data_IF_332320880918
#
_entry.id   IF_332320880918
#
_cell.length_a   1.000
_cell.length_b   1.000
_cell.length_c   1.000
_cell.angle_alpha   90.00
_cell.angle_beta   90.00
_cell.angle_gamma   90.00
#
_symmetry.space_group_name_H-M   'P 1'
#
loop_
_entity.id
_entity.type
_entity.pdbx_description
1 polymer ?
#
# COMPACT_ATOMS: atom_id res chain seq x y z
N UNK A 1 -18.94 -14.85 2.36
CA UNK A 1 -19.55 -15.05 3.65
C UNK A 1 -20.23 -13.95 4.53
N UNK A 2 -21.09 -14.30 6.00
CA UNK A 2 -21.89 -12.82 6.42
C UNK A 2 -21.00 -13.38 7.80
N UNK A 3 -20.89 -12.59 8.49
CA UNK A 3 -20.04 -11.90 9.31
C UNK A 3 -21.38 -11.43 10.96
N UNK A 4 -21.05 -11.96 12.20
CA UNK A 4 -21.43 -11.66 13.45
C UNK A 4 -20.47 -11.35 14.31
N UNK A 5 -20.54 -10.28 15.42
CA UNK A 5 -20.06 -10.42 16.49
C UNK A 5 -20.93 -10.08 17.92
N UNK A 6 -21.18 -11.27 18.79
CA UNK A 6 -21.90 -10.92 19.72
C UNK A 6 -23.37 -10.81 19.37
N UNK A 7 -23.57 -11.61 19.07
CA UNK A 7 -25.30 -11.99 17.94
C UNK A 7 -25.13 -10.60 17.13
N UNK A 8 -24.76 -9.10 16.83
CA UNK A 8 -25.21 -8.07 16.14
C UNK A 8 -24.07 -9.14 14.74
N UNK A 9 -24.95 -8.19 13.15
CA UNK A 9 -24.45 -8.59 12.09
C UNK A 9 -23.23 -7.07 11.70
N UNK A 10 -21.98 -7.70 11.85
CA UNK A 10 -21.37 -6.95 11.18
C UNK A 10 -21.03 -6.64 9.52
N UNK A 11 -20.89 -7.71 8.71
CA UNK A 11 -21.15 -7.63 7.76
C UNK A 11 -20.82 -8.34 6.81
N UNK A 12 -20.68 -8.34 5.20
CA UNK A 12 -20.77 -9.18 4.52
C UNK A 12 -19.53 -9.31 3.55
N UNK A 13 -18.86 -10.40 2.50
CA UNK A 13 -18.31 -10.34 2.00
C UNK A 13 -18.65 -10.86 0.64
N UNK A 14 -17.68 -11.21 -0.93
CA UNK A 14 -17.95 -12.20 -1.71
C UNK A 14 -16.96 -12.39 -2.54
N UNK A 15 -15.71 -11.86 -2.07
CA UNK A 15 -14.82 -12.34 -3.08
C UNK A 15 -13.90 -12.61 -2.52
N UNK A 16 -13.53 -14.03 -2.93
CA UNK A 16 -12.95 -15.29 -2.04
C UNK A 16 -11.36 -14.64 -1.54
N UNK A 17 -10.87 -13.90 -2.61
CA UNK A 17 -9.23 -14.19 -2.85
C UNK A 17 -9.08 -12.61 -2.16
N UNK A 18 -9.64 -11.47 -2.03
CA UNK A 18 -9.38 -10.30 -1.55
C UNK A 18 -9.62 -9.92 0.07
N UNK A 19 -8.82 -9.47 0.81
CA UNK A 19 -9.10 -9.11 2.22
C UNK A 19 -10.07 -8.28 2.54
N UNK A 20 -10.80 -8.93 3.78
CA UNK A 20 -12.27 -8.16 4.60
C UNK A 20 -12.10 -8.10 5.77
N UNK A 21 -12.30 -6.59 5.86
CA UNK A 21 -12.07 -6.14 7.11
C UNK A 21 -13.20 -5.62 7.89
N UNK A 22 -13.56 -5.52 8.57
CA UNK A 22 -15.02 -4.64 9.40
C UNK A 22 -14.72 -4.18 10.94
N UNK A 23 -15.03 -3.28 10.91
CA UNK A 23 -14.83 -2.68 12.18
C UNK A 23 -15.64 -3.16 13.18
N UNK A 24 -15.41 -3.39 14.25
CA UNK A 24 -15.96 -3.85 15.51
C UNK A 24 -15.98 -2.97 16.51
N UNK A 25 -15.51 -2.37 16.88
CA UNK A 25 -15.24 -1.56 17.80
C UNK A 25 -16.43 -1.11 18.87
N UNK A 26 -17.46 -1.22 18.11
CA UNK A 26 -19.03 -0.60 18.55
C UNK A 26 -19.25 -1.64 19.21
N UNK A 27 -19.04 -2.61 18.36
CA UNK A 27 -19.85 -4.03 18.98
C UNK A 27 -19.13 -4.92 20.62
N UNK A 28 -17.80 -4.71 20.61
CA UNK A 28 -16.76 -5.22 21.09
C UNK A 28 -18.00 -5.34 22.78
N UNK A 29 -17.60 -6.20 23.68
CA UNK A 29 -17.66 -6.26 25.14
C UNK A 29 -16.47 -6.44 25.68
N UNK A 30 -16.37 -6.36 27.07
CA UNK A 30 -15.13 -6.49 27.76
C UNK A 30 -15.05 -7.65 28.01
N UNK A 31 -14.23 -8.51 28.18
CA UNK A 31 -13.68 -10.13 28.05
C UNK A 31 -14.26 -10.99 27.03
N UNK A 32 -15.33 -11.63 26.98
CA UNK A 32 -15.97 -12.90 26.28
C UNK A 32 -16.04 -12.29 25.14
N UNK A 33 -15.93 -12.21 23.90
CA UNK A 33 -16.78 -12.05 22.96
C UNK A 33 -17.04 -13.32 21.59
N UNK A 34 -18.05 -13.36 21.05
CA UNK A 34 -18.24 -14.07 19.85
C UNK A 34 -18.62 -14.08 18.83
N UNK A 35 -17.60 -14.53 18.11
CA UNK A 35 -17.27 -14.23 16.36
C UNK A 35 -18.21 -15.39 15.95
N UNK A 36 -19.23 -15.33 15.22
CA UNK A 36 -20.10 -16.57 14.07
C UNK A 36 -20.01 -16.13 12.83
N UNK A 37 -19.17 -16.96 11.52
CA UNK A 37 -19.52 -17.02 10.55
C UNK A 37 -20.14 -17.72 9.41
N UNK A 38 -20.82 -17.52 8.96
CA UNK A 38 -21.59 -18.31 7.69
C UNK A 38 -20.61 -18.05 6.40
N UNK A 39 -20.51 -19.46 6.23
CA UNK A 39 -19.82 -19.11 4.75
C UNK A 39 -20.39 -20.20 3.63
N UNK A 40 -20.48 -19.73 2.83
CA UNK A 40 -21.87 -20.18 1.29
C UNK A 40 -20.64 -20.80 0.61
N UNK A 41 -21.05 -22.00 -0.06
CA UNK A 41 -20.24 -22.46 -0.97
C UNK A 41 -20.59 -21.90 -2.42
N UNK A 42 -21.45 -21.54 -2.45
CA UNK A 42 -22.10 -21.10 -3.89
C UNK A 42 -22.79 -20.17 -3.33
N UNK A 43 -22.26 -18.71 -5.03
CA UNK A 43 -23.10 -17.57 -4.39
C UNK A 43 -22.89 -17.06 -5.99
N UNK A 44 -23.59 -15.92 -6.62
CA UNK A 44 -23.45 -15.27 -8.53
C UNK A 44 -22.01 -14.77 -8.23
N UNK A 45 -21.36 -14.43 -7.23
CA UNK A 45 -19.63 -14.35 -7.50
C UNK A 45 -19.32 -15.58 -7.96
N UNK A 46 -19.67 -16.75 -7.70
CA UNK A 46 -19.22 -18.13 -7.93
C UNK A 46 -19.42 -18.10 -10.22
N UNK A 47 -19.67 -17.42 -10.25
CA UNK A 47 -20.00 -17.70 -12.06
C UNK A 47 -18.41 -16.42 -12.47
N UNK A 48 -17.53 -15.31 -11.69
CA UNK A 48 -16.86 -14.91 -11.77
C UNK A 48 -15.47 -15.29 -11.51
N UNK A 49 -15.72 -16.33 -10.74
CA UNK A 49 -14.29 -17.57 -9.81
C UNK A 49 -14.39 -18.68 -10.38
N UNK A 50 -14.48 -18.95 -12.06
CA UNK A 50 -14.93 -20.33 -12.91
C UNK A 50 -12.92 -20.62 -13.18
N UNK A 51 -12.25 -20.29 -11.92
CA UNK A 51 -10.79 -20.54 -12.26
C UNK A 51 -10.33 -22.22 -12.95
N UNK A 52 -9.31 -22.57 -13.74
CA UNK A 52 -9.17 -23.52 -13.93
C UNK A 52 -8.30 -24.49 -12.52
N UNK A 53 -9.00 -24.67 -11.68
CA UNK A 53 -8.84 -25.34 -10.35
C UNK A 53 -9.65 -25.97 -9.69
N UNK A 54 -9.16 -26.65 -8.51
CA UNK A 54 -10.09 -27.39 -7.74
C UNK A 54 -11.06 -26.42 -6.98
N UNK A 55 -12.06 -26.56 -6.59
CA UNK A 55 -12.94 -25.71 -6.02
C UNK A 55 -13.38 -25.92 -4.55
N UNK A 56 -12.10 -25.19 -3.45
CA UNK A 56 -12.47 -25.30 -2.19
C UNK A 56 -13.27 -24.25 -2.10
N UNK A 57 -13.49 -24.14 -0.70
CA UNK A 57 -14.10 -23.17 -0.01
C UNK A 57 -13.85 -23.45 2.19
N UNK A 58 -14.74 -22.72 2.50
CA UNK A 58 -14.33 -22.21 4.04
C UNK A 58 -13.77 -21.04 4.14
N UNK A 59 -13.13 -20.87 5.58
CA UNK A 59 -12.22 -19.88 5.81
C UNK A 59 -10.61 -20.33 5.47
N UNK A 60 -9.81 -19.94 4.62
CA UNK A 60 -8.68 -20.81 4.40
C UNK A 60 -7.47 -20.34 4.31
N UNK A 61 -7.64 -18.82 5.02
CA UNK A 61 -6.63 -17.77 5.27
C UNK A 61 -6.78 -17.26 6.60
N UNK A 62 -5.79 -16.66 6.92
CA UNK A 62 -5.92 -16.42 8.53
C UNK A 62 -6.85 -14.96 8.58
N UNK A 63 -7.65 -15.67 9.88
CA UNK A 63 -8.24 -14.70 10.79
C UNK A 63 -7.52 -14.00 12.29
N UNK A 64 -7.56 -12.91 12.00
CA UNK A 64 -6.88 -11.77 13.20
C UNK A 64 -7.83 -10.46 13.87
N UNK A 65 -8.03 -10.41 14.75
CA UNK A 65 -8.63 -8.62 15.32
C UNK A 65 -7.14 -8.20 14.93
N UNK A 66 -7.52 -6.85 14.76
CA UNK A 66 -6.40 -6.11 14.31
C UNK A 66 -6.61 -4.84 15.59
N UNK A 67 -5.69 -4.40 16.66
CA UNK A 67 -6.05 -3.39 17.19
C UNK A 67 -5.13 -2.05 17.08
N UNK A 68 -5.78 -1.00 16.60
CA UNK A 68 -5.32 0.25 16.24
C UNK A 68 -5.69 1.50 17.14
N UNK A 69 -4.70 2.61 16.79
CA UNK A 69 -4.89 3.77 17.81
C UNK A 69 -6.24 4.16 17.42
N UNK A 70 -6.72 5.21 17.71
CA UNK A 70 -8.20 5.77 17.56
C UNK A 70 -8.09 7.34 16.05
N UNK A 71 -6.45 7.58 15.97
CA UNK A 71 -5.91 8.57 15.35
C UNK A 71 -4.73 7.66 14.49
N UNK A 72 -5.14 7.01 13.70
CA UNK A 72 -3.58 6.51 12.85
C UNK A 72 -3.86 6.25 11.47
N UNK A 73 -2.77 5.92 10.87
CA UNK A 73 -2.47 5.89 9.38
C UNK A 73 -3.60 5.07 8.70
N UNK A 74 -4.55 5.41 7.98
CA UNK A 74 -5.72 4.17 7.63
C UNK A 74 -5.00 3.64 6.01
N UNK A 75 -4.65 4.60 5.38
CA UNK A 75 -3.57 4.16 4.03
C UNK A 75 -2.82 5.28 3.34
N UNK A 76 -1.86 4.59 2.98
CA UNK A 76 -0.73 5.39 2.28
C UNK A 76 -0.19 5.11 0.76
N UNK A 77 0.18 5.99 0.51
CA UNK A 77 0.55 5.49 -1.22
C UNK A 77 1.99 6.26 -1.36
N UNK A 78 2.87 5.31 -1.74
CA UNK A 78 4.42 6.12 -2.08
C UNK A 78 4.45 6.03 -3.16
N UNK A 79 5.15 6.56 -4.00
CA UNK A 79 5.67 7.74 -5.28
C UNK A 79 6.74 7.75 -5.68
N UNK A 80 8.04 7.01 -6.37
CA UNK A 80 9.15 7.29 -7.02
C UNK A 80 9.39 7.63 -7.96
N UNK A 81 10.33 8.50 -8.26
CA UNK A 81 10.48 9.23 -9.44
C UNK A 81 11.94 9.55 -9.51
N UNK A 82 12.68 9.28 -10.70
CA UNK A 82 13.55 9.27 -10.99
C UNK A 82 13.89 10.75 -11.86
N UNK A 83 15.47 11.84 -11.70
CA UNK A 83 15.25 12.63 -12.51
C UNK A 83 16.49 12.89 -12.92
N UNK A 84 17.04 12.74 -14.37
CA UNK A 84 17.82 12.76 -15.00
C UNK A 84 18.43 14.45 -15.55
N UNK A 85 19.68 14.29 -15.14
CA UNK A 85 20.68 15.45 -15.68
C UNK A 85 20.78 15.13 -17.53
N UNK A 86 20.09 15.99 -18.14
CA UNK A 86 20.56 15.68 -19.34
C UNK A 86 20.67 17.68 -19.80
N UNK A 87 21.87 17.40 -20.85
CA UNK A 87 22.72 18.15 -21.76
C UNK A 87 21.56 19.13 -22.47
N UNK A 88 20.93 20.76 -22.06
CA UNK A 88 20.37 21.18 -22.85
C UNK A 88 20.82 20.96 -24.54
N UNK A 89 22.02 21.21 -24.93
CA UNK A 89 22.17 21.36 -26.42
C UNK A 89 21.39 20.02 -26.96
N UNK A 90 21.56 18.79 -26.21
CA UNK A 90 20.63 17.52 -26.55
C UNK A 90 19.27 17.94 -26.69
N UNK A 91 18.79 18.35 -25.91
CA UNK A 91 17.21 18.33 -26.06
C UNK A 91 17.17 19.43 -26.66
N UNK A 92 17.21 20.56 -27.30
CA UNK A 92 17.24 21.42 -28.35
C UNK A 92 17.80 21.04 -30.07
N UNK A 93 18.62 19.91 -29.38
CA UNK A 93 18.90 19.21 -30.94
C UNK A 93 17.73 17.95 -31.39
N UNK A 94 16.80 17.66 -30.56
CA UNK A 94 15.52 16.74 -30.58
C UNK A 94 16.45 15.01 -30.15
N UNK A 95 16.57 15.12 -28.52
CA UNK A 95 17.24 13.56 -27.99
C UNK A 95 16.23 12.99 -28.13
N UNK A 96 16.89 11.45 -28.07
CA UNK A 96 15.93 10.58 -28.60
C UNK A 96 15.90 10.10 -26.93
N UNK A 97 14.51 9.10 -27.36
CA UNK A 97 14.74 8.35 -25.44
C UNK A 97 15.58 7.50 -25.48
N UNK A 98 16.63 6.99 -25.97
CA UNK A 98 18.06 6.39 -25.71
C UNK A 98 18.85 7.08 -25.01
N UNK A 99 18.74 8.14 -26.01
CA UNK A 99 19.58 8.97 -25.52
C UNK A 99 19.56 9.86 -24.01
N UNK A 100 18.01 9.66 -23.99
CA UNK A 100 17.76 10.59 -22.51
C UNK A 100 18.07 9.47 -21.25
N UNK A 101 17.39 8.08 -21.39
CA UNK A 101 17.73 6.96 -20.73
C UNK A 101 19.41 6.54 -20.38
N UNK A 102 20.18 7.14 -21.32
CA UNK A 102 21.55 6.74 -20.78
C UNK A 102 22.04 8.07 -20.72
N UNK A 103 21.27 9.21 -19.90
CA UNK A 103 21.72 10.26 -19.20
C UNK A 103 21.67 10.44 -17.60
N UNK A 104 22.98 10.18 -17.01
CA UNK A 104 23.16 10.48 -15.51
C UNK A 104 21.60 10.42 -14.86
N UNK A 105 20.96 9.92 -14.00
CA UNK A 105 20.36 10.09 -12.79
C UNK A 105 21.06 10.90 -11.91
N UNK A 106 20.51 11.86 -11.78
CA UNK A 106 21.11 12.85 -10.34
C UNK A 106 20.66 12.77 -9.28
N UNK A 107 18.91 13.01 -8.97
CA UNK A 107 18.51 12.69 -7.79
C UNK A 107 16.73 11.64 -8.40
N UNK A 108 16.77 11.36 -7.20
CA UNK A 108 15.15 10.80 -7.08
C UNK A 108 14.28 11.68 -6.00
N UNK A 109 13.00 11.80 -6.04
CA UNK A 109 11.94 12.12 -4.99
C UNK A 109 11.30 10.66 -4.67
N UNK A 110 11.08 10.33 -3.44
CA UNK A 110 10.26 9.75 -2.70
C UNK A 110 9.08 10.30 -1.93
N UNK A 111 7.63 10.31 -2.96
CA UNK A 111 6.70 11.59 -2.49
C UNK A 111 5.58 10.44 -1.48
N UNK A 112 5.24 10.16 -0.45
CA UNK A 112 3.92 9.74 0.15
C UNK A 112 2.76 10.77 0.59
N UNK A 113 1.77 10.09 0.09
CA UNK A 113 0.62 10.31 0.38
C UNK A 113 -0.15 9.84 1.78
N UNK A 114 -1.17 10.21 2.51
CA UNK A 114 -1.61 9.37 3.55
C UNK A 114 -2.71 10.12 3.77
N UNK A 115 -3.60 8.83 4.28
CA UNK A 115 -5.01 9.31 4.27
C UNK A 115 -5.00 8.75 6.00
N UNK A 116 -6.03 9.09 6.82
CA UNK A 116 -5.68 9.00 8.32
C UNK A 116 -7.64 8.49 8.65
N UNK A 117 -7.61 8.00 9.35
CA UNK A 117 -8.97 7.36 10.12
C UNK A 117 -9.64 8.85 10.61
N UNK A 118 -10.87 8.52 10.54
CA UNK A 118 -11.74 9.80 10.87
C UNK A 118 -11.14 11.66 10.15
N UNK A 119 -10.68 11.07 9.52
CA UNK A 119 -9.87 12.76 8.91
C UNK A 119 -9.36 13.30 9.47
N UNK A 120 -8.68 12.64 10.72
CA UNK A 120 -8.03 12.99 12.05
C UNK A 120 -6.48 13.70 11.07
N UNK A 121 -6.26 14.69 11.81
CA UNK A 121 -4.70 15.34 11.44
C UNK A 121 -3.40 14.43 12.03
N UNK A 122 -2.72 13.37 11.92
CA UNK A 122 -1.86 12.64 12.22
C UNK A 122 -0.68 13.31 12.22
N UNK A 123 0.31 13.90 13.17
CA UNK A 123 1.82 14.11 12.64
C UNK A 123 2.62 13.01 11.96
N UNK A 124 2.83 12.83 11.33
CA UNK A 124 3.46 11.65 10.96
C UNK A 124 5.15 12.30 10.30
N UNK A 125 6.47 11.79 11.10
CA UNK A 125 7.58 12.12 10.73
C UNK A 125 8.21 10.59 9.51
N UNK A 126 8.60 11.31 8.69
CA UNK A 126 9.30 10.02 7.65
C UNK A 126 10.52 10.44 7.62
N UNK A 127 11.16 9.33 7.41
CA UNK A 127 12.52 9.13 7.77
C UNK A 127 13.02 7.98 6.32
N UNK A 128 14.10 8.26 5.77
CA UNK A 128 14.88 7.18 4.33
C UNK A 128 15.77 6.59 4.90
N UNK A 129 15.93 5.67 5.15
CA UNK A 129 17.35 4.82 5.49
C UNK A 129 17.76 3.73 3.99
N UNK A 130 19.12 3.80 3.96
CA UNK A 130 20.26 2.99 3.08
C UNK A 130 19.44 1.31 3.39
N UNK A 131 20.71 0.89 2.75
CA UNK A 131 20.91 -0.74 2.75
C UNK A 131 21.56 -0.84 4.17
N UNK A 132 22.98 0.11 4.46
CA UNK A 132 23.73 0.30 5.88
C UNK A 132 22.73 0.64 6.16
N UNK A 133 21.95 1.09 6.81
CA UNK A 133 20.31 1.53 8.13
C UNK A 133 21.24 2.99 8.01
N UNK A 134 21.72 3.65 7.34
CA UNK A 134 22.31 5.35 7.50
C UNK A 134 21.33 6.17 7.13
N UNK A 135 21.02 7.20 7.54
CA UNK A 135 19.40 8.21 7.27
C UNK A 135 20.22 9.01 5.96
N UNK A 136 19.27 8.96 4.94
CA UNK A 136 19.33 9.65 3.91
C UNK A 136 18.66 10.37 3.49
N UNK A 137 17.31 10.88 4.16
CA UNK A 137 16.29 11.97 3.90
C UNK A 137 15.79 11.59 5.61
N UNK A 138 14.91 13.22 6.15
CA UNK A 138 14.07 13.17 6.53
C UNK A 138 13.12 14.41 6.36
N UNK A 139 11.83 14.37 6.57
CA UNK A 139 11.09 15.49 6.68
C UNK A 139 9.68 15.15 7.70
N UNK A 140 8.97 16.09 7.82
CA UNK A 140 7.81 15.47 8.35
C UNK A 140 6.06 16.04 7.21
N UNK A 141 5.09 14.93 7.00
CA UNK A 141 4.18 15.40 6.43
C UNK A 141 3.17 16.37 6.93
N UNK A 142 2.98 17.10 6.06
CA UNK A 142 2.18 17.99 5.74
C UNK A 142 0.83 18.05 5.71
N UNK A 143 -0.10 18.79 6.44
CA UNK A 143 -1.87 18.74 5.56
C UNK A 143 -1.72 19.45 4.27
N UNK A 144 -2.74 18.66 3.42
CA UNK A 144 -3.04 19.37 1.87
C UNK A 144 -4.23 20.32 1.80
N UNK A 145 -3.90 21.74 1.91
CA UNK A 145 -4.42 22.63 2.29
C UNK A 145 -6.06 22.50 1.13
N UNK A 146 -6.49 21.58 0.68
CA UNK A 146 -7.82 21.41 0.13
C UNK A 146 -7.79 20.04 -0.43
N UNK A 147 -8.00 19.24 0.24
CA UNK A 147 -7.93 17.68 -0.51
C UNK A 147 -9.02 17.59 -1.78
N UNK A 148 -10.12 18.41 -2.05
CA UNK A 148 -10.64 18.73 -3.25
C UNK A 148 -10.37 19.48 -4.24
N UNK A 149 -9.57 20.48 -3.63
CA UNK A 149 -9.10 20.70 -5.00
C UNK A 149 -7.68 20.51 -5.43
N UNK A 150 -7.99 19.46 -6.36
CA UNK A 150 -7.19 18.79 -7.45
C UNK A 150 -7.12 20.41 -8.27
N UNK A 151 -6.09 20.68 -8.40
CA UNK A 151 -5.46 21.55 -9.18
C UNK A 151 -6.22 21.62 -11.00
N UNK A 152 -6.82 22.70 -10.92
CA UNK A 152 -7.40 22.19 -11.90
C UNK A 152 -6.17 22.27 -13.31
N UNK A 153 -5.42 22.92 -12.85
CA UNK A 153 -3.76 23.24 -13.72
C UNK A 153 -2.49 22.09 -13.10
N UNK A 154 -3.01 20.94 -12.48
CA UNK A 154 -1.69 20.07 -12.35
C UNK A 154 -2.51 18.50 -11.98
N UNK A 155 -3.68 18.32 -12.12
CA UNK A 155 -4.26 17.11 -12.68
C UNK A 155 -3.62 16.12 -13.16
N UNK A 156 -2.09 16.18 -13.62
CA UNK A 156 -1.76 14.67 -14.18
C UNK A 156 -2.27 13.21 -13.62
N UNK A 157 -3.40 13.31 -13.45
CA UNK A 157 -4.36 11.80 -13.64
C UNK A 157 -3.95 10.65 -14.58
N UNK A 158 -1.94 10.09 -14.04
CA UNK A 158 -1.82 9.03 -14.77
C UNK A 158 -1.86 7.72 -15.00
N UNK A 159 -2.98 7.62 -15.72
CA UNK A 159 -3.61 6.37 -15.70
C UNK A 159 -2.80 5.28 -16.76
N UNK A 160 -2.83 4.09 -16.37
CA UNK A 160 -2.30 2.98 -17.70
C UNK A 160 -3.04 1.90 -18.28
N UNK A 161 -2.70 1.68 -19.63
CA UNK A 161 -3.41 0.47 -20.44
C UNK A 161 -2.61 -0.87 -20.05
N UNK A 162 -3.55 -1.83 -20.20
CA UNK A 162 -3.15 -3.72 -19.84
C UNK A 162 -2.35 -4.04 -20.94
N UNK A 163 -1.74 -4.87 -20.10
CA UNK A 163 -0.62 -5.89 -20.69
C UNK A 163 -0.67 -7.58 -20.17
N UNK A 164 -1.51 -7.64 -21.07
CA UNK A 164 -1.87 -9.46 -21.01
C UNK A 164 -0.64 -9.70 -21.79
N UNK A 165 0.29 -10.79 -21.12
CA UNK A 165 0.32 -12.53 -21.70
C UNK A 165 1.68 -12.78 -20.73
N UNK A 166 1.21 -14.00 -20.10
CA UNK A 166 1.50 -15.30 -19.72
C UNK A 166 2.68 -14.79 -18.87
N UNK A 167 3.36 -16.21 -17.57
CA UNK A 167 3.18 -17.63 -17.93
C UNK A 167 2.88 -18.28 -16.42
N UNK A 168 2.67 -19.17 -16.10
CA UNK A 168 1.65 -19.93 -15.11
C UNK A 168 3.18 -20.70 -14.43
N UNK A 169 3.49 -20.62 -13.01
CA UNK A 169 4.17 -22.14 -12.50
C UNK A 169 4.06 -22.13 -10.84
N UNK A 170 3.82 -23.15 -10.41
CA UNK A 170 3.04 -23.25 -9.08
C UNK A 170 4.37 -24.21 -7.87
N UNK A 171 3.73 -24.25 -6.81
CA UNK A 171 4.41 -25.02 -5.84
C UNK A 171 4.41 -24.52 -3.98
N UNK A 172 3.31 -24.85 -3.33
CA UNK A 172 3.60 -25.58 -2.58
C UNK A 172 4.61 -25.79 -0.96
N UNK A 173 3.96 -25.42 0.14
CA UNK A 173 4.18 -26.81 1.38
C UNK A 173 5.00 -26.02 2.70
N UNK A 174 4.08 -26.17 3.56
CA UNK A 174 4.39 -26.32 4.95
C UNK A 174 4.93 -25.63 6.43
N UNK A 175 3.93 -25.14 7.24
CA UNK A 175 3.61 -25.63 8.14
C UNK A 175 4.72 -25.66 9.93
N UNK A 176 4.80 -24.86 11.12
CA UNK A 176 5.12 -24.93 11.96
C UNK A 176 4.94 -23.95 12.90
N UNK A 177 4.79 -24.14 13.80
CA UNK A 177 3.97 -22.93 15.70
C UNK A 177 4.92 -22.71 16.02
N UNK A 178 4.69 -21.10 16.92
CA UNK A 178 4.78 -20.99 18.48
C UNK A 178 5.16 -19.23 18.82
N UNK A 179 4.52 -18.89 19.71
CA UNK A 179 4.37 -18.31 20.98
C UNK A 179 5.03 -17.26 21.21
N UNK A 180 4.16 -16.00 21.26
CA UNK A 180 4.27 -15.50 22.73
C UNK A 180 5.91 -14.37 22.91
N UNK A 181 5.58 -13.12 23.12
CA UNK A 181 5.51 -11.87 23.82
C UNK A 181 5.39 -10.57 24.11
N UNK A 182 4.44 -9.66 24.53
CA UNK A 182 4.82 -8.84 24.11
C UNK A 182 5.70 -8.07 25.01
N UNK A 183 6.46 -7.21 24.61
CA UNK A 183 6.60 -5.82 24.93
C UNK A 183 7.01 -4.90 23.88
N UNK A 184 6.22 -3.20 24.69
CA UNK A 184 6.54 -2.46 24.03
C UNK A 184 8.08 -1.41 24.42
N UNK A 185 8.23 -1.19 23.15
CA UNK A 185 9.62 -0.21 22.77
C UNK A 185 9.88 0.80 21.98
N UNK A 186 9.85 2.26 22.41
CA UNK A 186 10.23 3.40 21.74
C UNK A 186 11.54 2.95 21.32
N UNK A 187 11.91 2.84 19.65
CA UNK A 187 13.23 2.49 19.31
C UNK A 187 13.89 4.11 18.51
N UNK A 188 15.32 3.96 19.32
CA UNK A 188 16.10 4.83 18.79
C UNK A 188 17.03 4.98 17.82
N UNK A 189 17.24 3.58 17.13
CA UNK A 189 17.96 2.66 16.13
C UNK A 189 17.82 2.03 15.61
N UNK A 190 18.21 1.75 13.87
CA UNK A 190 17.85 1.05 13.02
C UNK A 190 18.18 -0.40 13.68
N UNK A 191 19.07 -1.25 14.47
CA UNK A 191 19.48 -2.46 15.39
C UNK A 191 18.50 -2.94 15.91
N UNK A 192 17.46 -1.96 16.56
CA UNK A 192 15.98 -2.82 17.59
C UNK A 192 15.39 -3.36 16.47
N UNK A 193 15.53 -3.01 15.36
CA UNK A 193 14.18 -3.58 14.35
C UNK A 193 14.22 -4.69 14.26
N UNK A 194 15.60 -5.70 14.07
CA UNK A 194 16.10 -6.92 13.36
C UNK A 194 15.66 -8.08 13.87
N UNK A 195 14.71 -8.31 14.55
CA UNK A 195 13.72 -8.54 15.61
C UNK A 195 12.07 -9.64 15.13
N UNK A 196 11.79 -8.71 13.68
CA UNK A 196 10.56 -9.10 13.42
C UNK A 196 10.51 -10.24 12.21
N UNK A 197 10.33 -11.48 12.67
CA UNK A 197 10.58 -12.81 12.01
C UNK A 197 9.84 -12.49 10.47
N UNK A 198 10.49 -12.60 9.41
CA UNK A 198 9.95 -12.78 7.80
C UNK A 198 9.46 -13.47 7.13
N UNK A 199 8.58 -13.93 6.99
CA UNK A 199 7.87 -14.58 5.97
C UNK A 199 6.29 -13.67 5.61
N UNK A 200 6.54 -12.62 4.80
CA UNK A 200 5.52 -12.50 4.26
C UNK A 200 6.08 -11.67 2.69
N UNK A 201 5.78 -12.79 1.56
CA UNK A 201 6.18 -12.53 0.51
C UNK A 201 4.72 -12.19 0.01
N UNK A 202 4.89 -10.69 -0.36
CA UNK A 202 3.71 -10.35 -1.12
C UNK A 202 4.01 -8.68 -1.50
N UNK A 203 5.21 -8.60 -1.73
CA UNK A 203 5.57 -6.91 -2.07
C UNK A 203 6.37 -7.16 -3.61
N UNK A 204 5.55 -7.82 -4.36
CA UNK A 204 6.97 -7.88 -6.09
C UNK A 204 5.64 -7.17 -6.90
N UNK A 205 5.65 -6.15 -7.93
CA UNK A 205 5.26 -5.39 -8.66
C UNK A 205 4.19 -4.49 -8.72
N UNK A 206 4.69 -2.96 -9.09
CA UNK A 206 3.76 -2.40 -9.85
C UNK A 206 4.70 -1.64 -10.20
N UNK A 207 4.79 -1.87 -11.50
CA UNK A 207 6.14 -1.08 -12.56
C UNK A 207 5.84 -0.77 -14.28
N UNK A 208 5.26 -0.06 -14.76
CA UNK A 208 5.67 0.29 -16.18
C UNK A 208 4.90 0.98 -17.07
N UNK A 209 4.49 2.22 -17.07
CA UNK A 209 4.35 3.54 -18.16
C UNK A 209 3.28 3.48 -18.61
N UNK A 210 2.83 4.72 -19.29
CA UNK A 210 1.98 5.19 -19.93
C UNK A 210 1.78 5.25 -21.31
N UNK A 211 0.38 5.25 -22.02
CA UNK A 211 0.23 6.05 -23.24
C UNK A 211 -1.32 6.30 -23.39
N UNK A 212 -1.24 7.27 -24.41
CA UNK A 212 -2.43 8.79 -24.22
C UNK A 212 -3.81 8.20 -25.14
N UNK A 213 -4.84 8.12 -25.05
CA UNK A 213 -6.05 8.52 -25.62
C UNK A 213 -7.34 8.10 -25.10
N UNK A 214 -8.17 9.33 -24.34
CA UNK A 214 -9.64 9.57 -24.59
C UNK A 214 -10.67 8.62 -24.34
N UNK A 215 -11.77 9.74 -23.27
CA UNK A 215 -13.27 9.24 -23.12
C UNK A 215 -13.50 9.01 -21.96
N UNK A 216 -13.81 9.68 -20.31
CA UNK A 216 -15.02 9.19 -19.30
C UNK A 216 -16.11 8.99 -20.00
N UNK A 217 -16.63 7.89 -19.58
CA UNK A 217 -18.48 7.55 -19.95
C UNK A 217 -18.76 7.63 -17.93
N UNK A 218 -19.97 8.25 -17.62
CA UNK A 218 -20.44 8.46 -15.93
C UNK A 218 -21.27 6.90 -15.82
N UNK A 219 -21.26 6.73 -14.80
CA UNK A 219 -21.66 5.85 -14.27
C UNK A 219 -22.59 6.10 -13.53
N UNK A 220 -23.92 5.94 -12.90
CA UNK A 220 -24.85 7.01 -12.64
C UNK A 220 -24.87 6.39 -10.91
N UNK A 221 -25.46 7.67 -10.15
CA UNK A 221 -25.98 7.54 -8.44
C UNK A 221 -26.83 6.36 -8.36
N UNK A 222 -26.12 5.52 -7.67
CA UNK A 222 -26.77 4.03 -7.03
C UNK A 222 -27.22 4.47 -5.29
N UNK A 223 -28.01 4.61 -4.90
CA UNK A 223 -28.12 4.13 -2.76
C UNK A 223 -27.72 3.01 -2.66
N UNK A 224 -26.77 2.73 -1.62
CA UNK A 224 -26.28 1.54 -0.98
C UNK A 224 -25.55 0.74 -1.30
N UNK A 225 -24.49 1.24 -0.77
CA UNK A 225 -23.05 0.20 -0.69
C UNK A 225 -21.84 1.14 -0.93
N UNK A 226 -21.45 2.22 0.50
CA UNK A 226 -20.62 2.75 0.57
C UNK A 226 -19.47 1.98 0.79
N UNK A 227 -18.44 1.14 0.36
CA UNK A 227 -17.19 0.76 0.22
C UNK A 227 -16.46 2.07 -0.30
N UNK A 228 -16.21 2.90 0.75
CA UNK A 228 -15.57 4.47 0.76
C UNK A 228 -14.24 4.11 0.54
N UNK A 229 -13.73 3.62 -0.98
CA UNK A 229 -12.67 2.77 -1.19
C UNK A 229 -11.89 3.71 -2.28
N UNK A 230 -12.01 4.58 -2.10
CA UNK A 230 -11.34 5.81 -2.99
C UNK A 230 -10.30 6.60 -2.33
N UNK A 231 -9.00 6.14 -2.13
CA UNK A 231 -7.69 6.87 -1.33
C UNK A 231 -8.20 8.19 -1.88
N UNK A 232 -8.10 8.66 -0.66
CA UNK A 232 -8.10 10.45 -0.76
C UNK A 232 -7.12 10.87 0.32
N UNK A 233 -6.04 11.42 -0.33
CA UNK A 233 -5.21 12.14 0.64
C UNK A 233 -5.59 12.92 1.25
N UNK A 234 -4.73 13.56 2.34
CA UNK A 234 -5.27 14.56 3.86
C UNK A 234 -3.94 15.20 4.07
N UNK A 235 -2.77 14.32 4.02
CA UNK A 235 -1.58 15.37 3.70
C UNK A 235 -0.54 14.03 2.89
N UNK A 236 0.60 14.69 2.89
CA UNK A 236 1.34 14.70 1.91
C UNK A 236 3.13 14.70 2.29
N UNK A 237 4.12 14.24 2.12
CA UNK A 237 5.17 14.03 2.67
C UNK A 237 6.12 13.87 1.23
N UNK A 238 7.90 14.44 0.76
CA UNK A 238 8.20 14.71 0.06
C UNK A 238 10.01 14.40 0.48
N UNK A 239 10.38 13.58 -0.12
CA UNK A 239 12.35 13.24 0.22
C UNK A 239 12.87 13.27 -1.02
N UNK A 240 13.76 13.57 -1.25
CA UNK A 240 14.61 13.89 -2.21
C UNK A 240 15.96 13.18 -1.87
N UNK A 241 16.42 12.52 -2.55
CA UNK A 241 17.59 11.21 -2.34
C UNK A 241 18.43 12.08 -3.67
N UNK A 242 19.62 12.00 -3.10
CA UNK A 242 20.99 12.65 -4.29
C UNK A 242 21.36 11.39 -4.91
N UNK A 243 22.08 11.51 -5.91
CA UNK A 243 22.68 10.46 -6.78
C UNK A 243 21.91 8.56 -5.49
N UNK A 244 20.82 8.31 -6.17
CA UNK A 244 19.79 7.67 -6.29
C UNK A 244 20.52 6.12 -6.37
N UNK A 245 20.90 5.25 -5.51
CA UNK A 245 20.87 3.51 -6.12
C UNK A 245 20.12 3.16 -6.85
N UNK A 246 19.74 3.04 -7.95
CA UNK A 246 19.04 2.41 -9.08
C UNK A 246 19.01 0.83 -8.67
N UNK A 247 17.40 0.31 -8.51
CA UNK A 247 17.21 -0.81 -8.57
C UNK A 247 17.79 -1.71 -9.55
N UNK A 248 18.23 -2.54 -9.90
CA UNK A 248 18.53 -3.64 -10.77
C UNK A 248 18.26 -4.59 -10.45
N UNK A 249 17.74 -6.04 -11.15
CA UNK A 249 18.07 -7.56 -10.89
C UNK A 249 19.13 -8.34 -9.79
N UNK A 250 20.40 -7.31 -10.25
CA UNK A 250 22.01 -7.94 -10.34
C UNK A 250 22.01 -7.53 -8.69
N UNK A 251 21.79 -6.08 -8.24
CA UNK A 251 21.45 -5.39 -7.19
C UNK A 251 20.23 -4.54 -6.64
N UNK A 252 19.60 -5.74 -6.43
CA UNK A 252 18.09 -5.38 -5.76
C UNK A 252 18.37 -4.80 -4.37
N UNK A 253 19.03 -3.59 -4.40
CA UNK A 253 19.07 -2.71 -3.52
C UNK A 253 17.81 -1.69 -2.80
N UNK A 254 17.03 -1.84 -1.79
CA UNK A 254 15.97 -1.09 -1.70
C UNK A 254 16.34 -0.18 0.08
N UNK A 255 15.86 1.02 -0.24
CA UNK A 255 15.74 1.70 0.86
C UNK A 255 14.60 1.22 1.71
N UNK A 256 14.84 1.63 3.01
CA UNK A 256 13.70 1.43 3.78
C UNK A 256 13.01 3.17 4.25
N UNK A 257 11.86 2.65 4.22
CA UNK A 257 11.11 4.15 4.56
C UNK A 257 10.29 3.69 5.87
N UNK A 258 10.68 5.16 6.74
CA UNK A 258 9.67 4.95 8.77
C UNK A 258 8.69 6.05 8.71
N UNK A 259 7.46 5.82 9.13
CA UNK A 259 6.78 6.49 9.98
C UNK A 259 6.58 6.10 10.93
N UNK A 260 6.62 7.48 11.36
CA UNK A 260 6.38 7.18 13.26
C UNK A 260 5.46 8.60 13.05
N UNK A 261 4.16 8.08 13.74
CA UNK A 261 3.78 8.57 14.90
C UNK A 261 3.51 8.91 16.35
N UNK A 262 2.65 9.28 16.65
CA UNK A 262 2.59 9.31 18.59
C UNK A 262 2.34 7.83 18.92
N UNK A 263 1.97 7.05 18.16
CA UNK A 263 1.50 5.52 19.08
C UNK A 263 1.79 4.33 17.87
N UNK A 264 2.09 4.57 16.57
CA UNK A 264 2.65 3.62 15.83
C UNK A 264 4.08 4.02 14.90
N UNK A 265 4.37 3.39 14.69
CA UNK A 265 5.96 3.10 13.97
C UNK A 265 6.00 2.32 12.54
N UNK A 266 6.08 2.10 11.36
CA UNK A 266 5.18 1.65 10.00
C UNK A 266 6.72 1.42 9.34
N UNK A 267 6.76 0.49 8.77
CA UNK A 267 8.69 0.36 7.94
C UNK A 267 7.89 -0.11 6.68
N UNK A 268 8.65 0.25 5.57
CA UNK A 268 8.41 -0.27 4.49
C UNK A 268 9.92 -0.37 3.04
N UNK A 269 9.67 -1.18 2.57
CA UNK A 269 10.91 -1.23 1.79
C UNK A 269 10.58 -0.49 0.40
N UNK A 270 11.87 0.39 -0.33
CA UNK A 270 11.32 1.54 -1.17
C UNK A 270 12.53 1.26 -2.20
N UNK A 271 12.39 1.00 -3.32
CA UNK A 271 13.29 0.84 -4.63
C UNK A 271 12.89 0.27 -5.76
#
# INVERSE_FOLDING_TARGET
FYAWVNGEFVGYSQVSHSTSEFDVTDVLEDGVNTLAVLVLKWCDGSYQEDQDKFRMSGIFRDVYLLDRPEYAIRDMFVHTSIWRNVDSALVEAGISDDEYDASPVDHATVDVDFAFFDDADVPVKVQLFDEDGELVAETAAEPIDDPMAGDEDDVTVRTQPDASEADDATGTGSDDTAADDEEEGVIESIDDVAAIDDDSTDAQAALRIASVTGTLAGGANGTGFTGDSAFAPTAHASLAVDDPHLWTAETPYLYTIVYTTANEVITALVG
#
